data_IF_393121300379
#
_entry.id   IF_393121300379
#
_cell.length_a   1.000
_cell.length_b   1.000
_cell.length_c   1.000
_cell.angle_alpha   90.00
_cell.angle_beta   90.00
_cell.angle_gamma   90.00
#
_symmetry.space_group_name_H-M   'P 1'
#
loop_
_entity.id
_entity.type
_entity.pdbx_description
1 polymer ?
#
# COMPACT_ATOMS: atom_id res chain seq x y z
N UNK A 1 16.71 14.36 5.59
CA UNK A 1 15.91 13.96 5.28
C UNK A 1 15.02 12.79 5.69
N UNK A 2 14.32 12.82 7.17
CA UNK A 2 14.28 11.68 7.90
C UNK A 2 12.84 11.06 7.33
N UNK A 3 12.83 9.28 7.70
CA UNK A 3 11.85 8.75 7.03
C UNK A 3 10.51 9.16 7.95
N UNK A 4 9.74 8.84 7.24
CA UNK A 4 8.52 9.19 8.06
C UNK A 4 7.75 8.27 9.01
N UNK A 5 7.01 8.70 9.74
CA UNK A 5 6.26 7.74 10.43
C UNK A 5 5.38 6.60 9.83
N UNK A 6 4.79 5.58 9.77
CA UNK A 6 4.19 4.78 9.06
C UNK A 6 3.00 4.85 9.63
N UNK A 7 1.52 4.71 9.43
CA UNK A 7 0.59 4.57 9.86
C UNK A 7 -0.76 3.51 8.66
N UNK A 8 -0.87 2.56 9.04
CA UNK A 8 -1.46 1.81 8.71
C UNK A 8 -3.10 1.92 8.82
N UNK A 9 -4.24 2.12 7.52
CA UNK A 9 -5.31 2.07 7.78
C UNK A 9 -6.11 0.88 8.13
N UNK A 10 -7.13 0.33 9.13
CA UNK A 10 -7.80 -0.88 9.49
C UNK A 10 -7.93 -1.38 8.04
N UNK A 11 -8.64 -0.55 6.69
CA UNK A 11 -9.04 -0.91 5.60
C UNK A 11 -7.71 -1.93 4.86
N UNK A 12 -6.39 -1.05 5.01
CA UNK A 12 -5.26 -1.48 4.73
C UNK A 12 -5.02 -2.95 5.38
N UNK A 13 -4.84 -2.98 6.37
CA UNK A 13 -4.43 -4.30 7.39
C UNK A 13 -5.39 -5.27 6.96
N UNK A 14 -6.88 -5.11 6.75
CA UNK A 14 -7.35 -6.56 6.58
C UNK A 14 -7.25 -7.03 5.20
N UNK A 15 -7.24 -5.73 4.25
CA UNK A 15 -6.57 -6.36 3.03
C UNK A 15 -5.21 -7.26 2.60
N UNK A 16 -4.22 -6.67 3.20
CA UNK A 16 -2.85 -7.49 3.56
C UNK A 16 -3.76 -9.18 3.97
N UNK A 17 -3.87 -9.23 5.36
CA UNK A 17 -4.86 -10.07 5.94
C UNK A 17 -5.32 -10.88 5.27
N UNK A 18 -6.40 -10.80 4.30
CA UNK A 18 -7.01 -11.23 3.66
C UNK A 18 -5.85 -12.23 2.51
N UNK A 19 -5.47 -11.09 1.57
CA UNK A 19 -4.40 -11.74 0.49
C UNK A 19 -3.58 -12.87 1.28
N UNK A 20 -2.72 -12.38 2.03
CA UNK A 20 -1.73 -13.34 2.61
C UNK A 20 -2.72 -14.77 3.24
N UNK A 21 -3.90 -14.21 3.86
CA UNK A 21 -4.07 -15.66 4.07
C UNK A 21 -4.52 -16.57 2.40
N UNK A 22 -5.27 -15.71 1.77
CA UNK A 22 -5.59 -16.66 0.61
C UNK A 22 -4.48 -16.95 -0.30
N UNK A 23 -3.14 -16.67 -0.14
CA UNK A 23 -2.05 -17.30 -0.88
C UNK A 23 -1.13 -18.40 0.02
N UNK A 24 -1.32 -18.47 1.41
CA UNK A 24 -1.25 -19.32 2.51
C UNK A 24 -2.14 -20.36 1.49
N UNK A 25 -3.38 -20.53 1.94
CA UNK A 25 -4.28 -21.65 1.41
C UNK A 25 -4.15 -21.79 -0.17
N UNK A 26 -4.03 -20.79 -1.35
CA UNK A 26 -3.92 -21.48 -2.74
C UNK A 26 -2.40 -21.73 -3.22
N UNK A 27 -1.10 -21.45 -2.88
CA UNK A 27 0.19 -20.75 -3.22
C UNK A 27 1.30 -21.48 -2.17
N UNK A 28 0.93 -21.17 -0.63
CA UNK A 28 1.65 -21.53 -0.05
C UNK A 28 2.79 -20.62 1.13
N UNK A 29 2.65 -20.80 2.11
CA UNK A 29 3.64 -19.86 2.77
C UNK A 29 4.58 -18.91 2.43
N UNK A 30 5.66 -19.59 1.34
CA UNK A 30 6.34 -18.91 0.22
C UNK A 30 6.15 -17.36 -0.01
N UNK A 31 4.91 -17.87 -0.83
CA UNK A 31 3.98 -16.85 -2.06
C UNK A 31 3.42 -15.70 -0.78
N UNK A 32 2.98 -16.07 -0.14
CA UNK A 32 2.48 -15.37 1.43
C UNK A 32 3.57 -14.41 1.59
N UNK A 33 4.50 -14.96 2.16
CA UNK A 33 5.58 -14.13 2.59
C UNK A 33 6.18 -13.04 1.83
N UNK A 34 6.55 -13.71 0.63
CA UNK A 34 7.07 -12.77 -0.68
C UNK A 34 6.08 -11.52 -1.22
N UNK A 35 4.43 -11.58 -0.94
CA UNK A 35 3.61 -10.92 -1.03
C UNK A 35 3.41 -9.26 0.46
N UNK A 36 3.61 -10.44 1.62
CA UNK A 36 3.93 -9.40 2.65
C UNK A 36 5.19 -8.43 2.53
N UNK A 37 6.24 -8.85 2.23
CA UNK A 37 7.71 -8.79 2.05
C UNK A 37 8.04 -7.57 0.77
N UNK A 38 6.86 -8.00 -0.38
CA UNK A 38 6.93 -6.77 -1.15
C UNK A 38 6.33 -5.40 -0.85
N UNK A 39 5.01 -6.15 -0.12
CA UNK A 39 4.60 -4.88 0.35
C UNK A 39 5.38 -3.82 1.35
N UNK A 40 5.61 -4.50 2.25
CA UNK A 40 6.78 -3.73 3.26
C UNK A 40 8.04 -2.93 2.54
N UNK A 41 8.41 -3.79 1.89
CA UNK A 41 9.29 -3.19 0.87
C UNK A 41 9.38 -1.73 0.57
N UNK A 42 7.79 -1.75 -0.07
CA UNK A 42 7.32 -0.32 -1.08
C UNK A 42 7.11 0.52 -0.04
N UNK A 43 6.31 0.11 1.14
CA UNK A 43 5.69 1.13 1.93
C UNK A 43 7.20 1.53 3.13
N UNK A 44 8.03 0.86 3.28
CA UNK A 44 9.76 1.60 3.39
C UNK A 44 9.97 2.29 2.54
N UNK A 45 10.05 2.35 1.45
CA UNK A 45 10.06 3.33 -0.17
C UNK A 45 9.76 4.19 -0.13
N UNK A 46 8.17 3.92 0.51
CA UNK A 46 7.16 5.86 0.53
C UNK A 46 7.59 6.25 1.56
N UNK A 47 7.75 5.71 3.01
CA UNK A 47 8.49 6.24 4.37
C UNK A 47 9.24 7.52 3.99
N UNK A 48 10.27 6.82 3.06
CA UNK A 48 11.72 8.01 2.79
C UNK A 48 11.20 8.45 1.60
N UNK A 49 10.67 8.21 0.77
CA UNK A 49 10.44 9.13 -0.74
C UNK A 49 9.09 9.18 -1.04
N UNK A 50 7.91 9.72 -0.36
CA UNK A 50 6.81 10.24 -0.33
C UNK A 50 6.19 10.81 -1.44
N UNK A 51 7.10 11.03 -2.35
CA UNK A 51 6.95 11.98 -3.56
C UNK A 51 6.97 11.31 -4.64
N UNK A 52 7.23 10.23 -4.70
CA UNK A 52 7.55 8.99 -5.89
C UNK A 52 6.19 8.52 -6.27
N UNK A 53 5.11 8.96 -5.66
CA UNK A 53 4.04 7.84 -6.51
C UNK A 53 3.27 9.16 -7.48
N UNK A 54 2.05 8.86 -8.04
CA UNK A 54 1.14 9.52 -8.93
C UNK A 54 0.10 10.32 -7.65
N UNK A 55 0.40 11.60 -8.20
CA UNK A 55 -1.03 11.96 -7.81
C UNK A 55 -2.70 11.92 -7.98
N UNK A 56 -2.92 11.40 -7.55
CA UNK A 56 -4.81 11.54 -8.08
C UNK A 56 -5.70 12.11 -7.80
N UNK A 57 -5.58 12.91 -8.46
CA UNK A 57 -6.52 14.22 -8.73
C UNK A 57 -8.05 13.61 -8.52
N UNK A 58 -8.43 12.58 -8.96
CA UNK A 58 -10.03 12.71 -8.69
C UNK A 58 -10.14 12.03 -7.19
N UNK A 59 -9.70 11.92 -6.76
CA UNK A 59 -9.40 11.57 -5.25
C UNK A 59 -8.99 12.09 -3.98
N UNK A 60 -8.32 13.30 -4.38
CA UNK A 60 -8.14 14.92 -4.10
C UNK A 60 -8.79 16.21 -3.46
N UNK A 61 -8.59 15.91 -2.09
CA UNK A 61 -9.59 17.66 -2.33
C UNK A 61 -8.50 18.39 -2.70
N UNK A 62 -9.00 20.02 -2.30
CA UNK A 62 -7.94 21.35 -2.04
C UNK A 62 -7.48 20.97 -1.00
N UNK A 63 -7.48 20.35 0.47
CA UNK A 63 -7.26 20.49 1.73
C UNK A 63 -6.03 18.77 1.65
N UNK A 64 -6.57 18.14 1.32
CA UNK A 64 -6.06 16.62 1.70
C UNK A 64 -5.53 15.86 -0.60
N UNK A 65 -4.09 15.67 -0.21
CA UNK A 65 -3.85 14.90 -1.53
C UNK A 65 -3.37 13.72 -1.25
N UNK A 66 -4.12 12.72 -2.13
CA UNK A 66 -3.71 11.35 -1.98
C UNK A 66 -3.17 10.79 -3.02
N UNK A 67 -2.39 10.32 -3.36
CA UNK A 67 -1.37 9.44 -4.12
C UNK A 67 -1.42 8.01 -4.20
N UNK A 68 -1.10 7.84 -5.40
CA UNK A 68 -0.98 5.91 -5.54
C UNK A 68 0.06 5.87 -5.93
N UNK A 69 1.06 4.25 -5.76
CA UNK A 69 2.42 3.56 -6.30
C UNK A 69 1.67 2.22 -6.09
N UNK A 70 2.31 2.23 -7.53
CA UNK A 70 2.57 0.50 -7.89
C UNK A 70 3.39 -0.15 -7.31
N UNK A 71 3.30 -1.09 -6.29
CA UNK A 71 4.50 -1.71 -5.55
C UNK A 71 4.64 -3.12 -6.37
N UNK A 72 3.33 -3.48 -7.53
CA UNK A 72 3.79 -4.77 -7.92
C UNK A 72 2.41 -4.45 -9.02
N UNK A 73 2.81 -5.11 -10.69
CA UNK A 73 1.75 -4.80 -11.22
C UNK A 73 0.56 -5.00 -11.14
N UNK A 74 0.66 -6.51 -10.01
CA UNK A 74 -1.08 -6.55 -9.34
C UNK A 74 -1.18 -5.68 -7.86
N UNK A 75 -0.41 -4.62 -7.12
CA UNK A 75 -0.93 -4.23 -6.05
C UNK A 75 -1.07 -2.98 -6.40
N UNK A 76 -1.70 -1.79 -6.13
CA UNK A 76 -2.15 -0.43 -6.08
C UNK A 76 -1.88 0.14 -4.80
N UNK A 77 -0.90 0.73 -4.03
CA UNK A 77 -1.00 1.75 -2.82
C UNK A 77 -1.07 3.05 -2.90
N UNK A 78 -2.72 3.20 -2.14
CA UNK A 78 -2.74 4.74 -1.90
C UNK A 78 -2.90 5.10 -0.49
N UNK A 79 -1.57 5.86 -0.45
CA UNK A 79 -1.44 6.77 0.54
C UNK A 79 -1.69 8.17 0.56
N UNK A 80 -1.42 8.66 1.78
CA UNK A 80 -1.48 10.19 1.97
C UNK A 80 0.00 10.24 2.81
N UNK A 81 0.40 11.96 2.62
CA UNK A 81 1.61 11.99 4.04
C UNK A 81 1.45 13.65 4.27
N UNK A 82 2.12 13.86 5.92
CA UNK A 82 2.18 14.94 6.00
C UNK A 82 3.86 14.98 5.78
N UNK A 83 4.47 16.24 6.80
CA UNK A 83 5.47 16.28 7.11
C UNK A 83 5.88 15.30 7.98
N UNK A 84 5.67 14.32 8.53
CA UNK A 84 6.05 13.42 9.50
C UNK A 84 5.08 12.29 9.32
N UNK A 85 4.73 12.12 8.88
CA UNK A 85 3.93 10.91 8.91
C UNK A 85 3.62 10.37 7.76
N UNK A 86 3.26 8.82 7.30
CA UNK A 86 2.60 8.01 5.98
C UNK A 86 1.65 7.85 6.35
N UNK A 87 0.39 7.89 5.34
CA UNK A 87 -0.57 6.96 5.89
C UNK A 87 -1.27 6.10 4.56
N UNK A 88 -0.86 5.18 4.69
CA UNK A 88 -1.55 4.05 4.19
C UNK A 88 -2.55 3.76 4.41
N UNK A 89 -3.65 4.04 3.33
CA UNK A 89 -5.08 4.40 3.45
C UNK A 89 -5.91 3.36 2.91
N UNK A 90 -5.57 2.26 1.43
CA UNK A 90 -5.69 1.12 0.95
C UNK A 90 -4.55 0.94 -0.09
N UNK A 91 -5.05 -0.56 -0.08
CA UNK A 91 -4.07 -1.77 -1.06
C UNK A 91 -5.39 -1.98 -1.89
N UNK A 92 -4.97 -2.02 -3.34
CA UNK A 92 -5.85 -2.60 -4.46
C UNK A 92 -5.12 -3.53 -5.11
N UNK A 93 -5.83 -5.01 -4.84
CA UNK A 93 -5.24 -5.41 -6.24
C UNK A 93 -5.50 -4.95 -7.78
N UNK A 94 -4.93 -4.94 -8.11
CA UNK A 94 -4.98 -4.42 -9.86
C UNK A 94 -5.62 -5.79 -10.73
N UNK A 95 -5.37 -6.68 -10.47
CA UNK A 95 -4.94 -8.19 -11.27
C UNK A 95 -6.59 -9.01 -10.63
N UNK A 96 -6.94 -8.95 -9.23
CA UNK A 96 -8.10 -10.08 -8.89
C UNK A 96 -9.45 -9.34 -9.58
N UNK A 97 -9.85 -9.98 -10.20
CA UNK A 97 -11.81 -10.26 -10.53
C UNK A 97 -11.76 -10.36 -8.52
N UNK A 98 -12.58 -9.30 -8.28
CA UNK A 98 -13.57 -9.63 -7.38
C UNK A 98 -14.29 -11.04 -7.02
N UNK A 99 -13.39 -11.39 -5.62
CA UNK A 99 -13.87 -12.69 -5.50
C UNK A 99 -15.20 -12.54 -5.07
#
# INVERSE_FOLDING_TARGET
MGTLKVIVRNDALNFMQEVTHWYECTMGRKAAQKFTDDIRNTISTLSRFPGIGTLEHNRSTATTKYYSFLSHPKYRIIYRFTKTTLYIVAIHATMMKRI
#
